data_IF_890659809480
#
_entry.id   IF_890659809480
#
_cell.length_a   1.000
_cell.length_b   1.000
_cell.length_c   1.000
_cell.angle_alpha   90.00
_cell.angle_beta   90.00
_cell.angle_gamma   90.00
#
_symmetry.space_group_name_H-M   'P 1'
#
loop_
_entity.id
_entity.type
_entity.pdbx_description
1 polymer ?
#
# COMPACT_ATOMS: atom_id res chain seq x y z
N UNK A 1 -24.25 53.00 3.86
CA UNK A 1 -23.49 52.18 4.61
C UNK A 1 -24.10 51.15 4.23
N UNK A 2 -23.71 50.25 3.36
CA UNK A 2 -24.36 48.79 3.01
C UNK A 2 -23.58 47.80 2.97
N UNK A 3 -23.88 46.75 4.22
CA UNK A 3 -23.14 45.26 4.64
C UNK A 3 -23.43 44.81 3.31
N UNK A 4 -22.33 43.99 2.92
CA UNK A 4 -22.15 42.82 2.57
C UNK A 4 -22.19 41.31 2.98
N UNK A 5 -23.06 40.58 3.84
CA UNK A 5 -22.75 39.57 4.51
C UNK A 5 -21.82 38.06 3.53
N UNK A 6 -20.11 37.99 4.17
CA UNK A 6 -19.55 37.29 3.83
C UNK A 6 -19.49 36.03 4.03
N UNK A 7 -20.61 35.41 5.09
CA UNK A 7 -21.04 34.25 5.73
C UNK A 7 -21.09 32.55 4.43
N UNK A 8 -21.02 33.16 3.02
CA UNK A 8 -21.70 32.29 2.43
C UNK A 8 -20.01 31.54 1.61
N UNK A 9 -19.04 32.11 1.75
CA UNK A 9 -17.87 31.75 0.82
C UNK A 9 -16.98 30.91 1.23
N UNK A 10 -16.97 30.67 2.48
CA UNK A 10 -16.01 29.98 3.07
C UNK A 10 -16.73 28.34 3.36
N UNK A 11 -17.59 27.94 3.37
CA UNK A 11 -17.85 26.62 2.95
C UNK A 11 -18.18 25.83 1.97
N UNK A 12 -18.25 26.45 0.76
CA UNK A 12 -18.29 26.01 -0.72
C UNK A 12 -16.80 25.47 -1.02
N UNK A 13 -15.59 26.02 -0.44
CA UNK A 13 -14.56 25.96 -0.84
C UNK A 13 -13.79 24.69 -0.10
N UNK A 14 -14.20 24.60 1.05
CA UNK A 14 -13.97 23.14 1.90
C UNK A 14 -14.17 22.19 1.52
N UNK A 15 -15.66 21.96 0.99
CA UNK A 15 -16.24 20.70 0.69
C UNK A 15 -16.01 20.64 -0.94
N UNK A 16 -15.38 21.30 -1.68
CA UNK A 16 -14.70 21.03 -3.02
C UNK A 16 -13.06 20.53 -2.79
N UNK A 17 -12.45 21.60 -1.88
CA UNK A 17 -11.32 20.60 -1.50
C UNK A 17 -10.85 19.37 -1.08
N UNK A 18 -11.83 18.46 -0.24
CA UNK A 18 -12.18 17.24 0.49
C UNK A 18 -12.37 16.07 -0.28
N UNK A 19 -13.22 16.43 -1.55
CA UNK A 19 -13.84 15.63 -2.88
C UNK A 19 -12.71 15.42 -3.42
N UNK A 20 -11.77 16.78 -3.55
CA UNK A 20 -10.67 16.44 -5.34
C UNK A 20 -9.73 15.50 -3.95
N UNK A 21 -9.51 15.76 -2.68
CA UNK A 21 -8.51 14.85 -2.22
C UNK A 21 -8.52 13.15 -2.23
N UNK A 22 -9.93 13.02 -1.79
CA UNK A 22 -10.42 11.83 -1.76
C UNK A 22 -10.66 11.05 -2.79
N UNK A 23 -10.72 11.96 -4.05
CA UNK A 23 -10.72 11.48 -5.62
C UNK A 23 -9.15 11.03 -5.63
N UNK A 24 -8.63 11.83 -5.13
CA UNK A 24 -6.90 11.71 -5.54
C UNK A 24 -6.35 9.96 -4.74
N UNK A 25 -6.41 10.60 -3.79
CA UNK A 25 -6.42 9.16 -2.63
C UNK A 25 -6.82 7.75 -3.19
N UNK A 26 -8.19 7.92 -3.83
CA UNK A 26 -8.74 6.55 -3.98
C UNK A 26 -7.94 6.01 -5.53
N UNK A 27 -7.41 7.01 -6.59
CA UNK A 27 -6.75 6.13 -7.78
C UNK A 27 -5.01 5.90 -6.98
N UNK A 28 -4.50 6.54 -6.28
CA UNK A 28 -2.91 6.32 -6.09
C UNK A 28 -3.05 5.01 -5.18
N UNK A 29 -4.10 4.60 -4.29
CA UNK A 29 -4.41 3.49 -4.25
C UNK A 29 -4.02 2.06 -4.88
N UNK A 30 -4.95 2.02 -5.77
CA UNK A 30 -5.55 1.20 -6.68
C UNK A 30 -4.17 0.73 -7.67
N UNK A 31 -3.65 2.39 -8.05
CA UNK A 31 -2.01 2.20 -8.91
C UNK A 31 -0.87 1.87 -8.27
N UNK A 32 -0.50 1.99 -6.56
CA UNK A 32 0.27 0.96 -5.85
C UNK A 32 -0.18 -0.36 -5.67
N UNK A 33 -1.33 -0.90 -5.68
CA UNK A 33 -1.25 -2.30 -5.93
C UNK A 33 -1.21 -2.68 -6.55
N UNK A 34 -1.28 -2.29 -7.85
CA UNK A 34 -1.06 -3.23 -9.24
C UNK A 34 0.55 -3.26 -9.24
N UNK A 35 1.30 -2.28 -9.06
CA UNK A 35 2.68 -2.31 -9.29
C UNK A 35 3.22 -3.60 -7.79
N UNK A 36 2.57 -3.57 -7.09
CA UNK A 36 2.97 -3.97 -5.73
C UNK A 36 2.92 -5.65 -6.26
N UNK A 37 1.61 -6.23 -6.88
CA UNK A 37 1.55 -7.09 -7.37
C UNK A 37 2.85 -7.56 -8.77
N UNK A 38 2.95 -6.73 -9.48
CA UNK A 38 3.89 -7.28 -10.46
C UNK A 38 5.42 -7.53 -9.97
N UNK A 39 5.63 -6.67 -8.84
CA UNK A 39 7.19 -6.58 -8.34
C UNK A 39 6.82 -7.77 -7.40
N UNK A 40 5.94 -8.28 -6.52
CA UNK A 40 6.00 -9.55 -6.05
C UNK A 40 5.88 -11.15 -7.24
N UNK A 41 5.17 -10.75 -8.28
CA UNK A 41 5.10 -11.73 -9.47
C UNK A 41 6.75 -12.04 -9.66
N UNK A 42 7.57 -10.67 -10.24
CA UNK A 42 9.05 -10.47 -10.56
C UNK A 42 9.61 -11.77 -9.77
N UNK A 43 9.63 -11.05 -8.37
CA UNK A 43 9.98 -11.25 -7.50
C UNK A 43 10.61 -12.93 -6.98
N UNK A 44 9.09 -13.67 -7.21
CA UNK A 44 8.62 -14.91 -7.05
C UNK A 44 9.49 -15.82 -8.07
N UNK A 45 9.45 -15.35 -9.60
CA UNK A 45 9.63 -16.21 -10.68
C UNK A 45 11.41 -16.15 -10.63
N UNK A 46 11.61 -14.70 -9.87
CA UNK A 46 13.50 -15.16 -9.75
C UNK A 46 13.52 -16.13 -8.33
N UNK A 47 13.16 -15.99 -7.34
CA UNK A 47 13.30 -16.97 -6.62
C UNK A 47 13.24 -18.63 -6.59
N UNK A 48 11.68 -18.87 -8.10
CA UNK A 48 12.03 -20.05 -8.15
C UNK A 48 13.00 -20.48 -9.10
N UNK A 49 13.24 -19.38 -9.55
CA UNK A 49 14.75 -20.25 -10.29
C UNK A 49 15.92 -20.18 -10.12
N UNK A 50 16.06 -19.71 -8.75
CA UNK A 50 17.13 -20.06 -8.12
C UNK A 50 17.12 -21.17 -6.88
N UNK A 51 15.74 -21.57 -6.85
CA UNK A 51 15.41 -22.30 -6.63
C UNK A 51 15.72 -23.90 -7.28
N UNK A 52 15.16 -23.84 -8.80
CA UNK A 52 15.58 -24.46 -9.28
C UNK A 52 17.30 -24.92 -9.90
N UNK A 53 17.52 -23.85 -9.89
CA UNK A 53 19.45 -23.84 -10.08
C UNK A 53 20.44 -24.63 -9.07
N UNK A 54 19.58 -24.46 -7.70
CA UNK A 54 20.24 -24.66 -6.43
C UNK A 54 20.99 -23.76 -6.42
N UNK A 55 21.03 -22.62 -6.37
CA UNK A 55 21.57 -21.57 -6.00
C UNK A 55 20.85 -20.37 -4.20
N UNK A 56 19.65 -21.46 -4.35
CA UNK A 56 19.03 -20.79 -3.30
C UNK A 56 19.43 -20.74 -2.04
N UNK A 57 20.09 -19.80 -1.23
CA UNK A 57 20.35 -19.82 0.51
C UNK A 57 19.17 -18.77 1.08
N UNK A 58 18.73 -20.10 1.77
CA UNK A 58 17.52 -19.70 2.39
C UNK A 58 18.26 -18.93 4.19
N UNK A 59 17.44 -18.09 4.58
CA UNK A 59 18.30 -17.19 5.75
C UNK A 59 17.63 -17.90 6.98
N UNK A 60 18.57 -18.64 7.76
CA UNK A 60 17.81 -19.42 9.03
C UNK A 60 17.43 -18.92 10.07
N UNK A 61 17.70 -17.02 9.23
CA UNK A 61 17.01 -16.40 10.94
C UNK A 61 15.17 -16.25 10.30
N UNK A 62 14.82 -16.39 8.94
CA UNK A 62 13.50 -16.54 8.06
C UNK A 62 12.90 -17.91 8.79
N UNK A 63 13.62 -19.02 8.61
CA UNK A 63 13.18 -20.56 9.45
C UNK A 63 12.87 -20.43 10.59
N UNK A 64 13.90 -19.89 10.84
CA UNK A 64 13.27 -19.61 12.81
C UNK A 64 12.38 -18.96 12.69
N UNK A 65 11.69 -17.88 12.11
CA UNK A 65 10.70 -16.85 12.41
C UNK A 65 9.10 -17.43 11.82
N UNK A 66 9.10 -18.26 10.55
CA UNK A 66 8.36 -19.24 9.99
C UNK A 66 7.92 -19.88 11.47
N UNK A 67 8.72 -20.88 11.30
CA UNK A 67 8.80 -21.91 12.26
C UNK A 67 8.09 -21.38 13.88
N UNK A 68 8.73 -20.18 14.60
CA UNK A 68 7.74 -19.33 15.67
C UNK A 68 6.37 -19.18 15.20
N UNK A 69 5.90 -18.40 14.45
CA UNK A 69 4.73 -18.03 13.39
C UNK A 69 3.85 -19.27 13.51
N UNK A 70 4.57 -20.72 13.16
CA UNK A 70 3.54 -21.54 12.76
C UNK A 70 3.12 -22.30 14.25
N UNK A 71 3.84 -22.03 14.98
CA UNK A 71 4.07 -22.60 16.46
C UNK A 71 2.79 -21.59 17.60
N UNK A 72 3.30 -20.03 17.29
CA UNK A 72 2.43 -19.37 18.13
C UNK A 72 1.26 -18.82 16.97
N UNK A 73 0.04 -19.34 16.88
CA UNK A 73 -0.98 -18.54 15.95
C UNK A 73 -1.84 -17.47 16.43
N UNK A 74 -0.97 -16.98 17.89
CA UNK A 74 -1.74 -15.67 18.19
C UNK A 74 -1.07 -14.66 19.13
N UNK A 75 0.23 -14.59 18.06
CA UNK A 75 1.30 -13.59 18.19
C UNK A 75 1.39 -12.53 16.97
#
# INVERSE_FOLDING_TARGET
>A
MKGYDESGIRDATNIETERVFNEFDATQSDRTGRSEAEERARKIARLKQEVKSGEYQADVHDIARLLTSAMDPML
#
